data_IF_433889986171
#
_entry.id   IF_433889986171
#
_cell.length_a   1.000
_cell.length_b   1.000
_cell.length_c   1.000
_cell.angle_alpha   90.00
_cell.angle_beta   90.00
_cell.angle_gamma   90.00
#
_symmetry.space_group_name_H-M   'P 1'
#
loop_
_entity.id
_entity.type
_entity.pdbx_description
1 polymer ?
#
# COMPACT_ATOMS: atom_id res chain seq x y z
N UNK A 1 12.32 -29.47 5.06
CA UNK A 1 10.74 -28.54 5.91
C UNK A 1 10.63 -27.83 4.29
N UNK A 2 9.54 -28.44 3.37
CA UNK A 2 9.46 -27.58 2.19
C UNK A 2 7.73 -27.06 1.94
N UNK A 3 7.50 -25.76 2.62
CA UNK A 3 6.42 -25.09 2.05
C UNK A 3 6.55 -24.27 1.15
N UNK A 4 5.46 -23.58 0.67
CA UNK A 4 5.64 -22.50 -0.22
C UNK A 4 5.43 -22.87 -2.27
N UNK A 5 4.10 -23.23 -2.53
CA UNK A 5 3.92 -23.02 -4.10
C UNK A 5 2.33 -23.24 -3.92
N UNK A 6 1.48 -22.75 -3.88
CA UNK A 6 -0.17 -22.60 -4.93
C UNK A 6 -0.44 -21.25 -5.08
N UNK A 7 0.31 -20.18 -4.97
CA UNK A 7 -0.24 -18.61 -5.51
C UNK A 7 -0.04 -18.32 -6.01
N UNK A 8 -0.16 -18.84 -7.79
CA UNK A 8 0.09 -18.26 -9.15
C UNK A 8 -0.92 -18.37 -9.81
N UNK A 9 -1.94 -18.71 -9.71
CA UNK A 9 -3.13 -18.91 -10.83
C UNK A 9 -4.07 -17.86 -11.31
N UNK A 10 -4.45 -16.63 -10.33
CA UNK A 10 -5.13 -15.97 -9.39
C UNK A 10 -5.51 -14.55 -10.45
N UNK A 11 -5.56 -14.59 -11.75
CA UNK A 11 -5.40 -13.02 -12.25
C UNK A 11 -5.81 -13.19 -13.43
N UNK A 12 -5.81 -13.68 -14.64
CA UNK A 12 -5.58 -14.16 -15.94
C UNK A 12 -7.00 -13.61 -16.76
N UNK A 13 -8.32 -14.13 -15.69
CA UNK A 13 -9.21 -13.38 -16.58
C UNK A 13 -10.25 -11.73 -16.50
N UNK A 14 -9.53 -11.29 -15.91
CA UNK A 14 -10.20 -9.57 -16.00
C UNK A 14 -9.01 -8.87 -17.29
N UNK A 15 -8.54 -9.11 -17.98
CA UNK A 15 -8.23 -8.52 -19.05
C UNK A 15 -8.48 -8.61 -20.04
N UNK A 16 -9.51 -10.11 -20.85
CA UNK A 16 -10.18 -9.36 -21.68
C UNK A 16 -11.06 -8.56 -22.04
N UNK A 17 -11.90 -8.06 -21.35
CA UNK A 17 -12.93 -6.73 -21.48
C UNK A 17 -11.89 -5.41 -21.82
N UNK A 18 -10.39 -5.04 -21.25
CA UNK A 18 -10.70 -4.26 -21.00
C UNK A 18 -9.41 -4.01 -22.31
N UNK A 19 -9.32 -4.82 -23.12
CA UNK A 19 -8.68 -4.38 -24.30
C UNK A 19 -9.37 -4.20 -25.68
N UNK A 20 -10.35 -4.69 -25.33
CA UNK A 20 -11.43 -4.62 -26.52
C UNK A 20 -11.88 -2.86 -25.88
N UNK A 21 -12.08 -2.45 -25.12
CA UNK A 21 -13.04 -1.11 -25.40
C UNK A 21 -11.64 -0.02 -26.13
N UNK A 22 -10.41 -0.28 -25.49
CA UNK A 22 -9.58 0.94 -26.15
C UNK A 22 -8.60 0.45 -27.59
N UNK A 23 -9.54 -0.90 -28.11
CA UNK A 23 -9.44 -0.76 -29.57
C UNK A 23 -10.33 0.20 -30.78
N UNK A 24 -11.07 0.52 -29.45
CA UNK A 24 -12.15 1.41 -30.21
C UNK A 24 -12.20 3.07 -30.29
N UNK A 25 -10.41 3.39 -29.51
CA UNK A 25 -10.86 4.91 -29.55
C UNK A 25 -10.36 5.37 -30.97
N UNK A 26 -10.86 6.46 -31.57
CA UNK A 26 -11.02 6.90 -32.64
C UNK A 26 -9.42 8.05 -32.66
N UNK A 27 -8.56 7.56 -33.70
CA UNK A 27 -6.91 8.07 -33.40
C UNK A 27 -6.92 9.70 -33.34
N UNK A 28 -6.81 10.49 -32.38
CA UNK A 28 -6.45 11.62 -32.34
C UNK A 28 -5.62 12.18 -33.04
N UNK A 29 -5.70 13.08 -34.11
CA UNK A 29 -5.46 13.80 -34.82
C UNK A 29 -4.47 14.67 -34.38
N UNK A 30 -3.05 14.45 -34.71
CA UNK A 30 -1.62 15.24 -34.35
C UNK A 30 -2.09 16.54 -34.01
N UNK A 31 -1.64 17.30 -33.12
CA UNK A 31 -1.46 18.81 -32.80
C UNK A 31 -0.02 19.24 -33.24
N UNK A 32 0.50 20.31 -33.41
CA UNK A 32 1.68 20.53 -33.97
C UNK A 32 2.81 20.33 -32.75
N UNK A 33 3.99 20.06 -32.36
CA UNK A 33 4.81 20.53 -31.44
C UNK A 33 4.74 21.71 -30.68
N UNK A 34 4.77 22.32 -29.59
CA UNK A 34 5.30 23.42 -28.90
C UNK A 34 6.81 23.62 -28.95
N UNK A 35 7.25 24.99 -28.88
CA UNK A 35 8.72 25.66 -28.99
C UNK A 35 9.22 25.04 -27.84
N UNK A 36 10.76 24.23 -27.93
CA UNK A 36 11.97 24.08 -27.40
C UNK A 36 12.02 25.43 -26.07
N UNK A 37 12.19 24.73 -25.24
CA UNK A 37 12.94 26.06 -23.97
C UNK A 37 12.20 25.57 -22.60
N UNK A 38 13.12 24.93 -21.79
CA UNK A 38 12.91 25.02 -20.79
C UNK A 38 13.31 23.86 -20.24
N UNK A 39 14.59 24.00 -19.18
CA UNK A 39 15.72 22.73 -19.10
C UNK A 39 15.00 22.39 -17.68
N UNK A 40 14.34 21.09 -17.59
CA UNK A 40 13.68 20.72 -16.20
C UNK A 40 14.74 20.37 -14.63
N UNK A 41 15.17 21.63 -14.63
CA UNK A 41 15.70 21.53 -12.78
C UNK A 41 15.13 20.10 -12.12
N UNK A 42 16.16 19.75 -11.85
CA UNK A 42 15.98 17.99 -10.74
C UNK A 42 15.00 18.40 -9.60
N UNK A 43 13.78 17.62 -9.68
CA UNK A 43 12.75 17.81 -8.37
C UNK A 43 14.43 17.81 -6.97
N UNK A 44 14.47 18.93 -6.40
CA UNK A 44 15.01 18.62 -5.09
C UNK A 44 14.45 17.67 -4.19
N UNK A 45 14.48 16.70 -3.95
CA UNK A 45 14.37 15.69 -3.42
C UNK A 45 14.77 16.30 -1.66
N UNK A 46 13.71 16.59 -0.72
CA UNK A 46 14.06 16.78 0.77
C UNK A 46 15.16 15.92 1.26
N UNK A 47 16.19 16.21 1.85
CA UNK A 47 16.97 15.63 2.51
C UNK A 47 16.83 16.26 3.83
N UNK A 48 16.20 15.22 4.74
CA UNK A 48 16.43 15.15 6.43
C UNK A 48 17.90 15.85 7.31
N UNK A 49 17.91 17.08 6.93
CA UNK A 49 18.84 17.93 7.73
C UNK A 49 18.67 16.85 9.15
N UNK A 50 20.40 16.74 9.10
CA UNK A 50 20.38 16.08 10.67
C UNK A 50 20.72 16.91 11.63
N UNK A 51 20.03 16.56 12.50
CA UNK A 51 19.50 17.46 14.20
C UNK A 51 20.98 17.82 15.03
N UNK A 52 21.70 18.47 15.15
CA UNK A 52 22.78 18.58 15.97
C UNK A 52 22.50 17.92 16.89
N UNK A 53 23.35 17.16 17.74
CA UNK A 53 23.73 16.36 18.83
C UNK A 53 23.99 17.25 20.20
N UNK A 54 23.15 17.78 21.01
CA UNK A 54 23.11 18.42 22.11
C UNK A 54 23.49 17.58 22.85
N UNK A 55 24.84 18.49 24.01
CA UNK A 55 25.80 17.66 25.16
C UNK A 55 24.44 16.76 26.30
N UNK A 56 25.05 16.04 26.55
CA UNK A 56 24.99 15.08 27.66
C UNK A 56 25.04 15.94 29.23
N UNK A 57 23.21 15.02 29.36
CA UNK A 57 23.57 15.33 31.22
C UNK A 57 23.83 14.35 32.17
N UNK A 58 24.09 15.29 33.41
CA UNK A 58 24.61 14.17 34.31
C UNK A 58 24.22 13.13 35.32
N UNK A 59 24.92 12.31 35.39
CA UNK A 59 24.64 11.07 36.21
C UNK A 59 23.65 11.05 37.25
N UNK A 60 22.60 10.72 36.86
CA UNK A 60 21.36 10.14 38.30
C UNK A 60 21.65 8.80 38.55
N UNK A 61 21.49 8.53 39.22
CA UNK A 61 21.55 7.08 40.48
C UNK A 61 20.25 6.05 39.88
N UNK A 62 21.00 5.21 40.08
CA UNK A 62 19.81 3.66 39.36
C UNK A 62 18.89 3.87 40.38
N UNK A 63 17.89 4.18 39.90
CA UNK A 63 16.19 3.42 40.31
C UNK A 63 16.70 2.20 39.70
N UNK A 64 16.19 1.21 40.54
CA UNK A 64 15.53 -0.47 39.93
C UNK A 64 14.01 -0.18 39.59
N UNK A 65 14.68 -0.35 37.92
CA UNK A 65 13.51 -0.42 36.95
C UNK A 65 13.12 -2.00 37.31
N UNK A 66 11.98 -2.22 38.05
CA UNK A 66 10.85 -3.28 37.73
C UNK A 66 10.92 -3.49 36.34
N UNK A 67 10.99 -4.91 35.77
CA UNK A 67 10.98 -4.86 34.46
C UNK A 67 9.42 -4.68 33.92
N UNK A 68 9.15 -4.28 32.70
CA UNK A 68 7.97 -4.14 32.27
C UNK A 68 7.24 -4.93 32.21
N UNK A 69 6.24 -5.58 33.14
CA UNK A 69 5.45 -6.50 32.47
C UNK A 69 5.13 -7.08 31.65
N UNK A 70 5.32 -8.30 31.12
CA UNK A 70 5.26 -8.46 29.50
C UNK A 70 3.99 -8.19 29.13
N UNK A 71 3.36 -7.87 28.13
CA UNK A 71 2.51 -7.43 27.89
C UNK A 71 1.71 -8.71 27.41
N UNK A 72 0.28 -8.87 28.07
CA UNK A 72 -0.26 -9.86 27.63
C UNK A 72 -0.41 -10.51 26.45
N UNK A 73 -0.26 -11.59 25.97
CA UNK A 73 0.07 -12.02 24.55
C UNK A 73 -1.54 -11.82 24.05
N UNK A 74 -1.72 -10.99 22.48
CA UNK A 74 -2.69 -10.57 21.90
C UNK A 74 -3.75 -11.66 21.92
N UNK A 75 -4.94 -11.19 21.94
CA UNK A 75 -6.26 -12.08 22.32
C UNK A 75 -6.49 -12.90 20.89
N UNK A 76 -6.26 -13.87 20.73
CA UNK A 76 -6.84 -14.87 19.76
C UNK A 76 -8.17 -14.96 19.51
N UNK A 77 -8.66 -14.33 18.00
CA UNK A 77 -9.77 -14.21 17.58
C UNK A 77 -10.34 -15.25 17.34
N UNK A 78 -11.17 -15.86 18.39
CA UNK A 78 -12.15 -17.02 18.51
C UNK A 78 -13.65 -17.06 17.60
N UNK A 79 -14.82 -17.85 18.42
CA UNK A 79 -15.93 -17.50 17.45
C UNK A 79 -16.70 -16.35 17.73
N UNK A 80 -16.18 -15.28 18.66
CA UNK A 80 -16.88 -13.92 19.14
C UNK A 80 -16.54 -13.16 18.09
N UNK A 81 -15.77 -13.39 16.87
CA UNK A 81 -15.67 -11.97 15.57
C UNK A 81 -14.62 -11.40 15.83
N UNK A 82 -14.83 -10.56 15.07
CA UNK A 82 -14.14 -9.06 14.77
C UNK A 82 -14.60 -7.96 15.92
N UNK A 83 -15.76 -7.81 16.17
CA UNK A 83 -16.34 -6.36 16.34
C UNK A 83 -16.31 -6.08 18.05
N UNK A 84 -16.21 -7.20 18.69
CA UNK A 84 -15.84 -6.61 20.40
C UNK A 84 -13.92 -6.00 20.36
N UNK A 85 -13.19 -6.38 19.59
CA UNK A 85 -12.15 -6.83 19.34
C UNK A 85 -12.11 -4.81 18.56
N UNK A 86 -12.36 -3.93 17.62
CA UNK A 86 -12.49 -3.05 16.80
C UNK A 86 -12.98 -2.32 18.08
N UNK A 87 -14.27 -2.74 19.08
CA UNK A 87 -14.61 -1.51 20.13
C UNK A 87 -13.69 -1.78 20.84
N UNK A 88 -13.26 -2.27 21.28
CA UNK A 88 -11.97 -1.85 22.20
C UNK A 88 -10.83 -1.47 22.24
N UNK A 89 -10.46 -1.56 20.84
CA UNK A 89 -9.42 -0.70 19.82
C UNK A 89 -9.66 0.58 20.00
N UNK A 90 -11.29 0.41 19.54
CA UNK A 90 -11.78 2.17 19.31
C UNK A 90 -11.74 3.19 21.03
N UNK A 91 -11.78 2.34 21.80
CA UNK A 91 -12.18 2.69 23.19
C UNK A 91 -10.71 2.94 23.78
N UNK A 92 -10.02 2.01 23.66
CA UNK A 92 -8.06 2.02 23.81
C UNK A 92 -7.38 3.41 23.54
N UNK A 93 -6.17 3.33 23.72
CA UNK A 93 -5.12 4.46 23.47
C UNK A 93 -3.57 3.67 22.53
N UNK A 94 -4.29 1.93 22.52
CA UNK A 94 -2.84 1.54 21.99
C UNK A 94 -3.63 1.70 20.69
N UNK A 95 -2.22 1.95 19.52
CA UNK A 95 -1.58 1.90 18.44
C UNK A 95 -1.91 0.24 17.65
N UNK A 96 -1.25 -0.33 18.06
CA UNK A 96 -1.47 -1.63 17.90
C UNK A 96 -2.77 -2.01 17.56
N UNK A 97 -3.48 -2.27 18.98
CA UNK A 97 -4.78 -2.56 18.38
C UNK A 97 -5.32 -1.51 17.62
N UNK A 98 -5.13 -0.44 17.54
CA UNK A 98 -6.38 0.31 16.73
C UNK A 98 -5.73 -0.14 15.02
N UNK A 99 -4.60 -0.20 14.80
CA UNK A 99 -3.87 -0.80 13.56
C UNK A 99 -4.52 -2.38 13.32
N UNK A 100 -4.24 -2.96 14.01
CA UNK A 100 -5.30 -4.57 13.86
C UNK A 100 -6.79 -4.42 13.45
N UNK A 101 -7.47 -3.36 14.51
CA UNK A 101 -9.06 -3.20 13.92
C UNK A 101 -8.92 -2.75 12.78
N UNK A 102 -8.25 -1.37 12.45
CA UNK A 102 -8.23 -1.18 10.68
C UNK A 102 -7.91 -2.26 9.99
N UNK A 103 -7.00 -3.22 9.90
CA UNK A 103 -6.59 -3.95 9.18
C UNK A 103 -7.52 -5.56 8.86
N UNK A 104 -8.38 -5.96 9.59
CA UNK A 104 -9.72 -6.28 10.24
C UNK A 104 -11.24 -5.73 9.37
N UNK A 105 -10.87 -4.36 9.45
CA UNK A 105 -12.44 -3.67 9.31
C UNK A 105 -11.76 -3.68 7.17
N UNK A 106 -10.83 -3.31 6.64
CA UNK A 106 -11.09 -3.55 5.54
C UNK A 106 -10.49 -4.93 4.66
N UNK A 107 -9.99 -6.01 5.72
CA UNK A 107 -9.93 -7.53 5.36
C UNK A 107 -11.48 -7.48 5.13
N UNK A 108 -12.51 -7.61 6.04
CA UNK A 108 -14.10 -8.25 6.17
C UNK A 108 -14.41 -6.76 4.79
N UNK A 109 -14.19 -5.53 4.44
CA UNK A 109 -14.62 -4.70 3.50
C UNK A 109 -14.35 -5.72 1.91
N UNK A 110 -13.51 -5.97 1.66
CA UNK A 110 -12.75 -6.97 0.56
C UNK A 110 -12.88 -8.53 0.64
N UNK A 111 -13.37 -8.90 1.53
CA UNK A 111 -13.68 -10.59 1.22
C UNK A 111 -14.55 -11.16 0.09
N UNK A 112 -15.72 -10.95 0.09
CA UNK A 112 -16.95 -11.15 -0.72
C UNK A 112 -16.03 -10.86 -2.39
N UNK A 113 -15.02 -9.31 -2.37
CA UNK A 113 -14.60 -9.74 -3.52
C UNK A 113 -13.44 -10.23 -3.60
N UNK A 114 -12.61 -10.93 -2.99
CA UNK A 114 -11.53 -12.13 -2.85
C UNK A 114 -12.34 -13.62 -3.02
N UNK A 115 -13.55 -13.63 -2.13
CA UNK A 115 -14.01 -14.69 -2.42
C UNK A 115 -14.20 -14.99 -4.11
N UNK A 116 -15.33 -14.13 -4.36
CA UNK A 116 -15.33 -14.13 -6.07
C UNK A 116 -14.53 -14.34 -6.80
N UNK A 117 -13.34 -14.05 -6.38
CA UNK A 117 -11.84 -14.28 -7.31
C UNK A 117 -11.73 -15.18 -7.62
N UNK A 118 -11.28 -15.94 -6.12
CA UNK A 118 -10.81 -17.19 -6.13
C UNK A 118 -11.77 -18.23 -6.38
N UNK A 119 -12.93 -18.24 -6.61
CA UNK A 119 -14.14 -18.79 -7.37
C UNK A 119 -13.80 -18.83 -8.58
N UNK A 120 -13.80 -17.70 -9.23
CA UNK A 120 -13.85 -16.98 -10.89
C UNK A 120 -12.32 -18.08 -11.44
N UNK A 121 -10.83 -17.83 -10.20
CA UNK A 121 -9.91 -18.72 -11.21
C UNK A 121 -10.12 -19.71 -10.74
N UNK A 122 -10.72 -20.72 -9.68
CA UNK A 122 -10.83 -22.01 -9.81
C UNK A 122 -11.71 -21.77 -10.91
N UNK A 123 -12.63 -21.55 -11.30
CA UNK A 123 -13.46 -22.10 -12.42
C UNK A 123 -12.95 -21.51 -14.33
N UNK A 124 -11.56 -21.13 -13.83
CA UNK A 124 -10.68 -20.90 -14.79
C UNK A 124 -9.22 -21.95 -15.00
N UNK A 125 -9.70 -22.98 -14.47
CA UNK A 125 -8.82 -24.00 -14.87
C UNK A 125 -7.26 -23.69 -13.57
N UNK A 126 -7.42 -22.83 -12.64
CA UNK A 126 -6.48 -22.93 -11.43
C UNK A 126 -6.59 -24.14 -10.79
N UNK A 127 -5.06 -24.21 -10.13
CA UNK A 127 -4.99 -25.95 -9.72
C UNK A 127 -6.05 -25.72 -8.67
N UNK A 128 -6.94 -26.96 -8.55
CA UNK A 128 -7.99 -26.74 -7.23
C UNK A 128 -6.90 -27.12 -5.90
N UNK A 129 -6.18 -27.66 -5.92
CA UNK A 129 -5.19 -27.55 -4.71
C UNK A 129 -4.63 -26.56 -3.91
N UNK A 130 -4.77 -25.72 -5.27
CA UNK A 130 -4.18 -24.07 -4.59
C UNK A 130 -5.23 -23.13 -4.39
N UNK A 131 -6.17 -23.52 -4.72
CA UNK A 131 -7.29 -22.62 -4.60
C UNK A 131 -8.65 -23.10 -3.76
N UNK A 132 -8.65 -24.31 -3.16
CA UNK A 132 -9.83 -24.64 -2.02
C UNK A 132 -8.71 -24.10 -0.76
N UNK A 133 -7.42 -24.09 -0.21
CA UNK A 133 -7.36 -23.54 1.02
C UNK A 133 -7.36 -22.11 0.94
N UNK A 134 -7.41 -21.11 0.17
CA UNK A 134 -7.76 -19.89 0.08
C UNK A 134 -8.92 -19.46 0.26
N UNK A 135 -9.74 -20.34 -0.49
CA UNK A 135 -11.58 -20.35 -0.26
C UNK A 135 -11.92 -20.65 0.81
N UNK A 136 -11.34 -21.65 1.56
CA UNK A 136 -11.63 -22.23 2.79
C UNK A 136 -11.45 -21.04 3.78
N UNK A 137 -10.02 -20.73 4.07
CA UNK A 137 -9.63 -19.74 4.57
C UNK A 137 -10.71 -18.34 4.74
N UNK A 138 -10.77 -17.64 3.08
CA UNK A 138 -11.46 -16.63 3.09
C UNK A 138 -12.96 -16.71 3.51
N UNK A 139 -13.82 -17.81 3.66
CA UNK A 139 -14.53 -18.13 4.44
C UNK A 139 -14.52 -18.29 6.07
N UNK A 140 -13.14 -18.62 6.55
CA UNK A 140 -13.04 -18.70 7.71
C UNK A 140 -13.34 -17.02 8.52
N UNK A 141 -12.76 -16.48 7.17
CA UNK A 141 -12.74 -14.73 7.42
C UNK A 141 -13.90 -14.41 7.00
N UNK A 142 -14.73 -14.67 6.32
CA UNK A 142 -16.52 -14.35 6.48
C UNK A 142 -16.86 -14.33 7.15
N UNK A 143 -16.73 -15.95 8.37
CA UNK A 143 -17.06 -16.12 9.62
C UNK A 143 -16.87 -14.91 10.99
N UNK A 144 -15.68 -14.51 10.80
CA UNK A 144 -15.13 -13.68 11.50
C UNK A 144 -15.66 -12.25 11.49
N UNK A 145 -15.77 -11.83 10.28
CA UNK A 145 -16.38 -10.82 9.82
C UNK A 145 -17.88 -10.45 10.23
N UNK A 146 -18.75 -11.77 10.31
CA UNK A 146 -20.05 -11.73 10.87
C UNK A 146 -20.27 -10.69 12.23
N UNK A 147 -19.98 -10.60 12.66
CA UNK A 147 -19.86 -9.91 14.01
C UNK A 147 -19.12 -7.96 13.79
N UNK A 148 -18.84 -7.70 12.53
CA UNK A 148 -18.40 -6.55 11.84
C UNK A 148 -19.66 -5.82 11.44
N UNK A 149 -20.05 -4.87 12.42
CA UNK A 149 -21.36 -3.73 11.94
C UNK A 149 -21.13 -2.46 10.86
N UNK A 150 -21.96 -1.91 10.35
CA UNK A 150 -22.29 -0.60 9.78
C UNK A 150 -20.91 0.22 10.71
N UNK A 151 -21.50 0.42 12.18
CA UNK A 151 -21.22 1.24 13.10
C UNK A 151 -19.39 0.87 13.26
N UNK A 152 -19.16 -0.28 13.15
CA UNK A 152 -17.96 -0.87 12.83
C UNK A 152 -16.93 0.03 11.89
N UNK A 153 -17.72 -0.23 10.58
CA UNK A 153 -17.11 -0.03 9.36
C UNK A 153 -16.85 1.87 9.75
N UNK A 154 -17.93 2.11 9.87
CA UNK A 154 -17.58 3.81 10.06
C UNK A 154 -16.28 4.38 11.24
N UNK A 155 -15.67 3.14 11.65
CA UNK A 155 -14.44 3.26 12.65
C UNK A 155 -13.29 3.80 12.05
N UNK A 156 -13.17 3.22 10.43
CA UNK A 156 -11.94 2.84 9.75
C UNK A 156 -11.03 3.94 9.49
N UNK A 157 -11.91 5.27 9.31
CA UNK A 157 -10.79 6.45 9.03
C UNK A 157 -10.35 6.81 10.53
N UNK A 158 -10.81 7.22 11.45
CA UNK A 158 -10.14 7.54 12.76
C UNK A 158 -9.34 6.38 13.29
N UNK A 159 -9.57 4.87 13.10
CA UNK A 159 -8.66 4.08 13.48
C UNK A 159 -7.56 3.92 12.78
N UNK A 160 -7.72 4.02 11.12
CA UNK A 160 -6.03 4.09 10.26
C UNK A 160 -5.45 5.70 10.42
N UNK A 161 -6.09 6.72 10.97
CA UNK A 161 -5.65 7.95 11.00
C UNK A 161 -4.68 8.04 12.17
N UNK A 162 -4.88 7.19 13.23
CA UNK A 162 -4.50 7.26 14.78
C UNK A 162 -3.24 5.99 14.23
N UNK A 163 -3.34 5.14 13.62
CA UNK A 163 -2.17 4.45 13.24
C UNK A 163 -0.84 5.46 12.65
N UNK A 164 -1.72 6.11 11.60
CA UNK A 164 -0.74 6.63 10.59
C UNK A 164 -0.24 7.34 11.29
N UNK A 165 -0.95 8.34 12.35
CA UNK A 165 0.03 9.69 12.98
C UNK A 165 1.40 8.89 13.86
N UNK A 166 0.67 7.49 14.22
CA UNK A 166 2.14 6.74 14.97
C UNK A 166 2.77 5.97 14.59
N UNK A 167 2.97 6.35 13.34
CA UNK A 167 4.21 5.76 11.79
C UNK A 167 3.93 4.22 11.93
N UNK A 168 2.86 3.55 12.09
CA UNK A 168 2.58 2.43 11.63
C UNK A 168 2.55 2.12 10.18
N UNK A 169 3.03 1.14 9.93
CA UNK A 169 3.29 0.52 8.29
C UNK A 169 2.12 0.62 7.88
N UNK A 170 2.00 1.29 6.49
CA UNK A 170 1.06 0.90 5.68
C UNK A 170 -0.11 1.96 6.14
N UNK A 171 -0.03 2.33 7.39
CA UNK A 171 -1.72 3.06 7.89
C UNK A 171 -2.12 4.22 6.86
N UNK A 172 -1.28 4.68 6.22
CA UNK A 172 -1.23 6.05 5.29
C UNK A 172 -2.23 5.71 4.11
N UNK A 173 -2.04 4.10 3.28
CA UNK A 173 -2.84 3.62 2.71
C UNK A 173 -4.25 3.56 3.28
N UNK A 174 -4.49 2.33 4.43
CA UNK A 174 -5.37 2.40 4.75
C UNK A 174 -6.36 3.49 5.17
N UNK A 175 -5.62 4.79 5.85
CA UNK A 175 -6.57 5.82 5.47
C UNK A 175 -6.86 6.30 4.32
N UNK A 176 -6.03 6.29 3.19
CA UNK A 176 -6.16 7.10 2.22
C UNK A 176 -7.13 6.22 1.27
N UNK A 177 -7.39 5.23 1.79
CA UNK A 177 -8.62 4.36 0.92
C UNK A 177 -10.18 4.26 1.79
N UNK A 178 -9.92 5.31 3.09
CA UNK A 178 -11.52 4.81 3.57
C UNK A 178 -11.80 6.40 3.73
N UNK A 179 -11.17 7.37 3.46
CA UNK A 179 -11.47 8.79 3.54
C UNK A 179 -11.21 9.57 2.00
N UNK A 180 -12.13 10.41 1.50
CA UNK A 180 -11.94 11.15 0.15
C UNK A 180 -11.02 12.30 0.60
N UNK A 181 -10.28 12.41 -0.31
CA UNK A 181 -9.54 14.12 -0.02
C UNK A 181 -9.93 15.45 0.12
N UNK A 182 -11.07 14.62 -1.06
CA UNK A 182 -12.33 16.20 -1.31
C UNK A 182 -12.74 16.65 0.40
N UNK A 183 -12.86 15.62 1.01
CA UNK A 183 -13.24 15.77 2.66
C UNK A 183 -12.32 17.06 3.62
N UNK A 184 -10.89 16.65 3.32
CA UNK A 184 -10.20 17.15 4.26
C UNK A 184 -9.70 18.68 3.87
N UNK A 185 -9.10 18.91 5.08
CA UNK A 185 -7.98 20.46 5.05
C UNK A 185 -6.97 20.36 4.33
N UNK A 186 -6.23 21.55 3.72
CA UNK A 186 -4.79 20.94 3.05
C UNK A 186 -4.20 20.51 3.39
N UNK A 187 -4.28 20.75 5.07
CA UNK A 187 -3.03 20.32 5.61
C UNK A 187 -3.03 18.84 6.32
N UNK A 188 -4.22 18.34 6.38
CA UNK A 188 -4.52 17.05 6.32
C UNK A 188 -4.29 16.21 5.10
N UNK A 189 -4.35 16.72 3.99
CA UNK A 189 -4.23 16.09 2.60
C UNK A 189 -2.75 16.00 2.45
N UNK A 190 -1.91 16.81 2.68
CA UNK A 190 -0.32 16.79 2.85
C UNK A 190 0.37 15.87 4.45
N UNK A 191 -0.40 15.91 5.19
CA UNK A 191 0.30 15.02 6.31
C UNK A 191 0.03 13.16 5.71
N UNK A 192 -1.29 13.34 5.07
CA UNK A 192 -1.22 11.59 4.33
C UNK A 192 -0.21 11.61 3.24
N UNK A 193 -0.16 12.93 2.27
CA UNK A 193 0.92 12.49 1.43
C UNK A 193 2.14 12.34 1.85
N UNK A 194 2.72 12.84 2.69
CA UNK A 194 4.14 12.98 3.68
C UNK A 194 3.83 11.18 4.03
N UNK A 195 3.01 10.92 4.80
CA UNK A 195 2.95 9.36 5.58
C UNK A 195 3.21 8.36 4.29
N UNK A 196 2.38 8.85 2.76
CA UNK A 196 2.80 7.84 1.51
C UNK A 196 3.70 7.64 1.06
N UNK A 197 4.65 9.28 0.75
CA UNK A 197 5.81 8.91 0.94
C UNK A 197 6.54 8.24 1.25
N UNK A 198 6.50 8.39 2.94
CA UNK A 198 7.55 7.48 4.07
C UNK A 198 7.07 6.35 3.48
N UNK A 199 5.58 5.31 3.38
CA UNK A 199 5.61 4.32 3.37
C UNK A 199 6.16 3.39 2.47
N UNK A 200 5.93 4.76 0.62
CA UNK A 200 6.98 4.10 -0.12
C UNK A 200 8.44 3.59 -0.57
N UNK A 201 9.18 4.37 0.56
CA UNK A 201 10.49 4.22 0.69
C UNK A 201 10.97 3.12 1.87
N UNK A 202 10.22 2.97 2.62
CA UNK A 202 10.71 1.92 3.85
C UNK A 202 9.76 0.70 3.86
N UNK A 203 8.41 0.53 3.20
CA UNK A 203 7.36 -0.86 3.03
C UNK A 203 7.50 -1.49 1.92
N UNK A 204 8.63 -1.00 0.62
CA UNK A 204 9.13 -1.36 -0.35
C UNK A 204 8.15 -1.56 -0.96
N UNK A 205 6.96 -2.64 -1.68
CA UNK A 205 6.89 -3.02 -2.75
C UNK A 205 4.83 -2.68 -2.29
N UNK A 206 4.60 -2.67 -1.50
CA UNK A 206 3.28 -2.26 -0.55
C UNK A 206 3.64 -0.67 -0.42
N UNK A 207 4.66 -0.48 0.15
CA UNK A 207 4.83 1.44 0.24
C UNK A 207 4.14 2.07 -1.50
N UNK A 208 5.25 1.23 -2.12
CA UNK A 208 5.24 2.09 -3.40
C UNK A 208 4.17 2.09 -4.62
N UNK A 209 2.92 0.55 -3.82
CA UNK A 209 1.61 0.69 -4.65
C UNK A 209 0.82 1.37 -4.01
N UNK A 210 1.13 1.48 -3.05
CA UNK A 210 -0.15 2.31 -2.04
C UNK A 210 0.13 4.20 -2.90
N UNK A 211 1.38 4.42 -3.06
CA UNK A 211 1.77 5.83 -3.32
C UNK A 211 1.87 6.02 -4.80
N UNK A 212 1.54 4.99 -5.66
CA UNK A 212 1.26 4.61 -7.03
C UNK A 212 -0.16 5.31 -7.21
N UNK A 213 -1.31 4.37 -6.49
CA UNK A 213 -2.60 4.16 -6.54
C UNK A 213 -3.26 5.41 -5.83
N UNK A 214 -2.44 6.11 -5.34
CA UNK A 214 -3.12 6.93 -4.26
C UNK A 214 -3.89 8.68 -4.95
N UNK A 215 -5.24 8.75 -5.03
CA UNK A 215 -5.67 10.20 -5.30
C UNK A 215 -4.85 10.98 -5.24
N UNK A 216 -5.15 12.10 -6.77
CA UNK A 216 -4.29 13.38 -7.18
C UNK A 216 -4.94 14.23 -6.29
N UNK A 217 -5.71 13.61 -5.87
CA UNK A 217 -6.16 15.01 -4.78
C UNK A 217 -5.27 14.79 -3.25
N UNK A 218 -4.60 13.86 -2.80
CA UNK A 218 -3.86 14.01 -1.99
C UNK A 218 -2.68 14.86 -1.98
N UNK A 219 -2.77 15.29 -3.50
CA UNK A 219 -1.08 16.27 -3.37
C UNK A 219 0.17 15.23 -3.91
N UNK A 220 -0.11 14.37 -3.83
CA UNK A 220 1.26 13.28 -4.97
C UNK A 220 1.32 14.17 -6.45
N UNK A 221 2.35 14.36 -6.79
CA UNK A 221 2.44 15.23 -8.13
C UNK A 221 2.78 13.73 -9.04
N UNK A 222 2.18 14.03 -10.47
CA UNK A 222 2.56 13.19 -11.37
C UNK A 222 4.01 12.49 -11.43
N UNK A 223 4.72 13.51 -10.97
CA UNK A 223 5.92 13.23 -11.66
C UNK A 223 6.49 12.12 -10.14
N UNK A 224 6.06 12.59 -8.93
CA UNK A 224 6.64 11.62 -7.92
C UNK A 224 5.81 10.32 -8.11
N UNK A 225 4.27 10.02 -8.80
CA UNK A 225 4.29 8.60 -8.71
C UNK A 225 4.79 7.88 -9.86
N UNK A 226 5.22 8.56 -10.80
CA UNK A 226 5.65 8.14 -12.09
C UNK A 226 7.11 7.68 -11.35
N UNK A 227 7.87 8.16 -10.87
CA UNK A 227 9.01 7.60 -10.03
C UNK A 227 9.07 6.69 -9.04
N UNK A 228 7.90 6.86 -8.35
CA UNK A 228 7.28 5.60 -7.17
C UNK A 228 6.70 4.32 -8.23
N UNK A 229 6.39 4.33 -9.09
CA UNK A 229 5.92 3.33 -10.85
C UNK A 229 7.31 2.73 -10.82
N UNK A 230 8.27 3.41 -11.57
CA UNK A 230 9.58 2.89 -12.03
C UNK A 230 10.47 1.99 -10.78
N UNK A 231 9.93 2.86 -9.86
CA UNK A 231 10.77 1.98 -8.53
C UNK A 231 10.08 0.23 -8.70
N UNK A 232 9.13 0.25 -8.36
CA UNK A 232 7.91 -0.79 -8.53
C UNK A 232 8.16 -1.75 -9.56
N UNK A 233 8.48 -1.33 -10.88
CA UNK A 233 8.67 -1.84 -11.79
C UNK A 233 10.47 -2.45 -11.87
N UNK A 234 11.27 -1.49 -11.42
CA UNK A 234 12.24 -1.86 -11.28
C UNK A 234 12.63 -3.58 -10.60
N UNK A 235 12.19 -3.12 -9.00
CA UNK A 235 11.50 -4.64 -8.17
C UNK A 235 11.13 -5.72 -8.86
N UNK A 236 10.18 -5.67 -9.58
CA UNK A 236 9.82 -6.62 -10.47
C UNK A 236 10.29 -7.13 -11.33
N UNK A 237 10.71 -6.23 -12.23
CA UNK A 237 11.86 -6.83 -12.83
C UNK A 237 13.26 -7.86 -12.47
N UNK A 238 13.60 -7.33 -11.77
CA UNK A 238 14.79 -7.84 -10.75
C UNK A 238 14.66 -9.08 -10.01
N UNK A 239 13.02 -9.06 -8.96
CA UNK A 239 12.73 -10.25 -8.83
C UNK A 239 11.51 -11.63 -10.05
N UNK A 240 11.59 -11.25 -10.96
CA UNK A 240 11.14 -12.32 -12.15
C UNK A 240 12.11 -12.94 -12.15
N UNK A 241 13.75 -12.69 -12.22
CA UNK A 241 14.83 -13.43 -12.29
C UNK A 241 15.37 -14.26 -11.06
N UNK A 242 14.91 -14.22 -9.84
CA UNK A 242 14.77 -14.65 -8.55
C UNK A 242 13.82 -15.77 -8.00
N UNK A 243 12.58 -14.98 -7.84
CA UNK A 243 11.42 -16.11 -8.05
C UNK A 243 9.87 -15.84 -7.98
N UNK A 244 9.26 -16.37 -8.11
CA UNK A 244 7.77 -16.63 -8.46
C UNK A 244 6.70 -15.73 -7.91
N UNK A 245 6.92 -14.65 -7.37
CA UNK A 245 5.66 -14.03 -6.50
C UNK A 245 5.75 -12.58 -7.16
N UNK A 246 6.76 -12.27 -7.77
CA UNK A 246 6.43 -11.02 -8.76
C UNK A 246 5.78 -10.94 -10.04
N UNK A 247 6.05 -12.21 -10.43
CA UNK A 247 5.28 -12.33 -11.81
C UNK A 247 3.69 -11.41 -11.26
N UNK A 248 3.03 -11.76 -10.50
CA UNK A 248 1.55 -11.49 -10.33
C UNK A 248 1.86 -9.62 -10.35
N UNK A 249 2.69 -8.86 -9.75
CA UNK A 249 2.81 -7.84 -10.07
C UNK A 249 2.92 -6.85 -11.29
N UNK A 250 3.66 -7.76 -12.32
CA UNK A 250 3.82 -7.47 -13.73
C UNK A 250 2.26 -7.06 -14.67
N UNK A 251 1.55 -7.93 -14.42
CA UNK A 251 0.23 -7.32 -14.81
C UNK A 251 -0.11 -5.85 -14.85
N UNK A 252 0.14 -5.59 -12.98
CA UNK A 252 -0.09 -4.48 -12.31
C UNK A 252 0.69 -3.21 -12.77
N UNK A 253 2.10 -3.32 -13.00
CA UNK A 253 3.26 -2.25 -13.58
C UNK A 253 3.13 -2.00 -14.96
N UNK A 254 2.14 -3.12 -15.56
CA UNK A 254 1.98 -3.24 -17.38
C UNK A 254 0.40 -2.21 -16.83
N UNK A 255 -0.57 -2.93 -16.26
CA UNK A 255 -1.98 -2.34 -16.43
C UNK A 255 -2.45 -1.23 -15.32
N UNK A 256 -1.70 -1.28 -14.35
CA UNK A 256 -1.89 0.00 -13.30
C UNK A 256 -2.13 1.13 -14.70
N UNK A 257 -3.05 1.37 -15.00
CA UNK A 257 -3.32 3.03 -15.65
C UNK A 257 -3.18 3.98 -14.26
N UNK A 258 -2.06 3.95 -14.47
CA UNK A 258 -1.89 5.38 -13.47
C UNK A 258 -2.53 6.75 -14.67
N UNK A 259 -3.60 7.04 -13.98
CA UNK A 259 -4.34 7.97 -14.33
C UNK A 259 -3.70 9.35 -14.46
N UNK A 260 -2.58 9.43 -15.21
CA UNK A 260 -1.71 10.87 -15.35
C UNK A 260 -2.51 12.00 -16.06
N UNK A 261 -2.87 12.82 -15.74
CA UNK A 261 -3.33 14.10 -16.59
C UNK A 261 -2.90 14.45 -17.89
N UNK A 262 -1.79 14.07 -18.22
CA UNK A 262 -0.64 14.22 -19.18
C UNK A 262 0.11 12.63 -19.43
N UNK A 263 -0.12 12.04 -20.81
CA UNK A 263 0.86 11.18 -21.59
C UNK A 263 2.60 12.03 -20.63
N UNK A 264 3.13 11.22 -19.87
CA UNK A 264 4.79 11.37 -19.57
C UNK A 264 5.90 11.48 -20.54
N UNK A 265 6.25 12.63 -20.55
CA UNK A 265 7.33 12.71 -21.75
C UNK A 265 8.39 12.15 -21.58
N UNK A 266 9.32 11.88 -22.53
CA UNK A 266 10.37 11.32 -22.47
C UNK A 266 11.61 11.86 -21.49
N UNK A 267 11.40 12.87 -21.02
CA UNK A 267 12.26 13.69 -20.30
C UNK A 267 11.59 12.89 -19.10
N UNK A 268 10.41 13.06 -18.55
CA UNK A 268 9.58 13.02 -17.34
C UNK A 268 9.98 11.47 -17.19
N UNK A 269 9.96 10.31 -18.31
CA UNK A 269 10.12 9.03 -17.90
C UNK A 269 11.80 8.75 -17.27
N UNK A 270 12.88 9.45 -18.11
CA UNK A 270 14.11 9.37 -17.93
C UNK A 270 14.43 10.01 -15.95
N UNK A 271 13.29 10.74 -15.85
CA UNK A 271 13.74 11.49 -14.21
C UNK A 271 12.80 11.02 -13.39
N UNK A 272 12.23 9.84 -13.68
CA UNK A 272 10.92 9.10 -12.96
C UNK A 272 12.11 7.80 -12.91
N UNK A 273 12.43 7.55 -14.26
CA UNK A 273 13.37 6.17 -14.14
C UNK A 273 15.04 6.50 -13.01
N UNK A 274 15.23 7.79 -13.01
CA UNK A 274 16.51 8.24 -11.75
C UNK A 274 15.78 8.21 -10.68
N UNK A 275 14.96 8.61 -10.10
CA UNK A 275 13.95 8.51 -8.87
C UNK A 275 13.57 7.22 -8.53
N UNK A 276 13.09 6.37 -9.28
CA UNK A 276 12.54 5.06 -9.38
C UNK A 276 14.32 4.11 -8.62
N UNK A 277 15.53 4.20 -9.61
CA UNK A 277 16.49 3.93 -8.87
C UNK A 277 16.70 3.71 -7.82
N UNK A 278 16.87 5.57 -7.48
CA UNK A 278 17.13 6.05 -5.61
C UNK A 278 16.34 5.56 -4.76
N UNK A 279 14.85 5.41 -5.06
CA UNK A 279 14.31 4.61 -3.94
C UNK A 279 14.43 3.08 -4.04
N UNK A 280 14.34 2.54 -4.84
CA UNK A 280 15.34 1.17 -4.71
C UNK A 280 16.41 0.92 -4.03
N UNK A 281 17.60 1.93 -4.54
CA UNK A 281 18.78 1.86 -3.61
C UNK A 281 18.20 2.42 -2.55
N UNK A 282 17.83 3.34 -1.70
CA UNK A 282 17.37 3.18 -0.10
C UNK A 282 16.78 2.01 0.36
N UNK A 283 15.31 1.65 -0.47
CA UNK A 283 14.83 0.59 0.34
C UNK A 283 16.10 -0.42 0.57
N UNK A 284 17.15 -1.18 -0.21
CA UNK A 284 18.04 -2.20 -0.24
C UNK A 284 18.92 -1.43 1.20
N UNK A 285 19.12 -0.37 1.17
CA UNK A 285 19.88 -0.17 2.44
C UNK A 285 19.23 0.13 3.78
N UNK A 286 18.06 0.08 4.04
CA UNK A 286 17.22 0.24 5.04
C UNK A 286 16.86 -1.27 5.26
N UNK A 287 16.75 -2.54 4.20
CA UNK A 287 16.78 -3.58 4.66
C UNK A 287 18.03 -4.58 3.77
N UNK A 288 19.08 -4.71 4.53
CA UNK A 288 19.67 -5.87 4.21
C UNK A 288 19.68 -7.17 4.13
N UNK A 289 20.27 -7.61 3.36
CA UNK A 289 19.75 -8.96 2.54
C UNK A 289 20.41 -10.10 4.48
#
# INVERSE_FOLDING_TARGET
MPFNRPILILLAAGMLAVALFLATQPSQESAPPPPAGRTATALPLPVPTAAPTGAAPAASTPASTTPPDAAPPPPRIGSEGYGPHIERAQEGNDVAAAWEAAQWLRLCASNDERRTAFEQARNQGAAPEAMTPLIAETDAEARRCQTVTARHRAMLPELAARAMRAGQHLAAQAYASAVSPADLSAAQRREVADALRHDAVTEGVMGLLAAVEADAGWGLSDAERLGFFAALKQLADEEAHSHAPFKLLQPWAEGAAIHFKTRPTPEQQAAAQLAGKQIVARLRAGNPP
#
